data_IF_917030860275
#
_entry.id   IF_917030860275
#
_cell.length_a   1.000
_cell.length_b   1.000
_cell.length_c   1.000
_cell.angle_alpha   90.00
_cell.angle_beta   90.00
_cell.angle_gamma   90.00
#
_symmetry.space_group_name_H-M   'P 1'
#
loop_
_entity.id
_entity.type
_entity.pdbx_description
1 polymer ?
#
# COMPACT_ATOMS: atom_id res chain seq x y z
N UNK A 1 -12.91 7.72 3.84
CA UNK A 1 -13.52 6.52 3.65
C UNK A 1 -14.22 5.97 4.61
N UNK A 2 -15.46 5.70 4.05
CA UNK A 2 -16.70 5.26 5.19
C UNK A 2 -16.34 3.56 5.18
N UNK A 3 -15.74 3.22 5.87
CA UNK A 3 -15.65 2.29 6.17
C UNK A 3 -16.25 1.87 7.15
N UNK A 4 -17.43 0.56 6.95
CA UNK A 4 -18.06 0.09 8.31
C UNK A 4 -17.62 -0.64 9.86
N UNK A 5 -18.13 -0.06 10.35
CA UNK A 5 -17.53 -0.91 11.92
C UNK A 5 -17.48 -1.93 11.65
N UNK A 6 -16.72 -2.48 12.51
CA UNK A 6 -16.56 -4.33 12.30
C UNK A 6 -15.79 -5.00 11.25
N UNK A 7 -15.44 -4.56 10.37
CA UNK A 7 -15.09 -5.13 9.31
C UNK A 7 -13.74 -5.79 9.18
N UNK A 8 -13.64 -6.98 8.54
CA UNK A 8 -12.16 -7.80 8.35
C UNK A 8 -12.10 -7.54 7.14
N UNK A 9 -11.06 -7.29 6.96
CA UNK A 9 -10.21 -7.37 5.08
C UNK A 9 -9.24 -8.17 5.52
N UNK A 10 -9.20 -8.84 4.10
CA UNK A 10 -8.04 -9.89 3.75
C UNK A 10 -6.71 -9.14 3.43
N UNK A 11 -5.56 -9.44 3.59
CA UNK A 11 -4.19 -8.11 3.20
C UNK A 11 -3.71 -9.76 2.34
N UNK A 12 -3.94 -9.89 0.91
CA UNK A 12 -3.01 -10.76 0.12
C UNK A 12 -1.51 -9.93 0.00
N UNK A 13 -0.38 -10.91 0.35
CA UNK A 13 0.84 -10.35 0.65
C UNK A 13 2.18 -11.59 0.38
N UNK A 14 2.72 -11.44 -0.85
CA UNK A 14 4.19 -12.02 -0.71
C UNK A 14 5.28 -11.63 0.25
N UNK A 15 4.91 -10.51 0.69
CA UNK A 15 5.89 -10.09 1.98
C UNK A 15 6.17 -10.69 2.96
N UNK A 16 7.24 -11.59 3.46
CA UNK A 16 6.76 -12.39 4.90
C UNK A 16 6.92 -12.16 5.72
N UNK A 17 7.96 -10.61 6.29
CA UNK A 17 7.50 -9.73 7.13
C UNK A 17 6.39 -9.20 7.67
N UNK A 18 5.30 -8.48 6.81
CA UNK A 18 4.10 -8.07 6.55
C UNK A 18 3.12 -9.12 6.86
N UNK A 19 3.17 -10.24 6.27
CA UNK A 19 2.05 -11.26 6.82
C UNK A 19 2.49 -11.67 8.12
N UNK A 20 3.70 -11.89 8.72
CA UNK A 20 4.13 -12.31 10.58
C UNK A 20 3.74 -11.12 10.95
N UNK A 21 3.77 -10.00 10.79
CA UNK A 21 3.45 -8.93 11.36
C UNK A 21 1.44 -8.69 11.82
N UNK A 22 1.16 -8.82 10.31
CA UNK A 22 -0.49 -8.63 10.79
C UNK A 22 -0.80 -10.10 11.77
N UNK A 23 -0.21 -11.12 11.28
CA UNK A 23 -0.67 -12.19 12.01
C UNK A 23 -0.17 -12.21 13.35
N UNK A 24 1.18 -12.32 14.15
CA UNK A 24 1.17 -11.53 15.52
C UNK A 24 1.11 -10.40 16.36
N UNK A 25 1.07 -9.27 15.16
CA UNK A 25 0.44 -8.31 15.67
C UNK A 25 1.51 -7.50 16.57
N UNK A 26 2.70 -7.67 16.07
CA UNK A 26 4.27 -7.41 16.40
C UNK A 26 5.08 -7.77 15.54
N UNK A 27 6.77 -7.29 15.54
CA UNK A 27 8.13 -7.83 15.26
C UNK A 27 8.96 -7.97 15.82
N UNK A 28 10.44 -8.37 16.00
CA UNK A 28 11.39 -8.41 16.53
C UNK A 28 12.35 -6.92 16.09
N UNK A 29 11.70 -6.57 14.76
CA UNK A 29 12.36 -5.23 14.49
C UNK A 29 11.72 -3.77 14.96
N UNK A 30 12.32 -2.38 15.39
CA UNK A 30 12.05 -1.89 16.73
C UNK A 30 11.17 -0.82 15.80
N UNK A 31 12.58 -0.71 14.57
CA UNK A 31 11.22 0.22 12.98
C UNK A 31 9.77 -0.58 12.36
N UNK A 32 9.83 -1.42 12.32
CA UNK A 32 8.57 -2.07 11.91
C UNK A 32 7.56 -1.88 13.09
N UNK A 33 8.05 -2.30 13.83
CA UNK A 33 6.92 -2.09 15.22
C UNK A 33 6.53 -0.84 15.21
N UNK A 34 7.41 0.46 15.04
CA UNK A 34 6.88 1.96 14.75
C UNK A 34 6.11 1.94 13.93
N UNK A 35 5.83 1.52 12.61
CA UNK A 35 4.81 1.88 11.56
C UNK A 35 4.04 1.17 11.91
N UNK A 36 3.78 0.12 12.55
CA UNK A 36 3.17 -1.51 12.69
C UNK A 36 1.97 -0.36 13.90
N UNK A 37 2.21 0.27 14.60
CA UNK A 37 1.41 1.11 15.63
C UNK A 37 0.83 2.21 14.91
N UNK A 38 1.22 2.85 13.86
CA UNK A 38 0.65 3.58 13.27
C UNK A 38 -0.15 2.73 12.63
N UNK A 39 0.19 1.91 12.19
CA UNK A 39 -1.00 1.07 11.20
C UNK A 39 -2.01 0.73 12.44
N UNK A 40 -1.69 0.07 13.47
CA UNK A 40 -2.97 -0.12 14.24
C UNK A 40 -3.82 0.87 14.92
N UNK A 41 -2.95 2.27 15.16
CA UNK A 41 -4.24 3.08 15.59
C UNK A 41 -5.13 3.62 14.31
N UNK A 42 -4.79 3.92 13.19
CA UNK A 42 -5.88 3.64 11.69
C UNK A 42 -6.53 2.64 12.22
N UNK A 43 -6.45 1.04 12.69
CA UNK A 43 -7.21 -0.17 12.20
C UNK A 43 -8.08 0.48 13.38
N UNK A 44 -8.05 0.58 14.27
CA UNK A 44 -8.83 1.12 15.75
C UNK A 44 -9.53 2.20 15.84
N UNK A 45 -8.98 3.35 15.19
CA UNK A 45 -10.19 4.02 14.77
C UNK A 45 -11.41 4.23 13.82
N UNK A 46 -11.06 2.93 13.07
CA UNK A 46 -11.99 2.81 11.73
C UNK A 46 -12.73 1.89 12.56
N UNK A 47 -12.48 1.14 13.51
CA UNK A 47 -12.98 -0.32 13.59
C UNK A 47 -13.05 -1.63 13.15
N UNK A 48 -11.63 -1.73 12.52
CA UNK A 48 -11.27 -2.45 11.24
C UNK A 48 -10.18 -3.82 12.24
N UNK A 49 -10.35 -4.70 11.30
CA UNK A 49 -9.37 -5.51 11.64
C UNK A 49 -8.58 -6.45 10.35
N UNK A 50 -7.63 -6.93 10.54
CA UNK A 50 -6.52 -7.27 9.21
C UNK A 50 -6.46 -8.72 9.44
N UNK A 51 -6.76 -9.38 7.98
CA UNK A 51 -6.35 -11.04 8.06
C UNK A 51 -5.21 -11.25 7.15
N UNK A 52 -3.75 -11.54 6.95
CA UNK A 52 -3.14 -11.91 5.85
C UNK A 52 -3.35 -13.41 5.53
N UNK A 53 -2.87 -12.91 4.12
CA UNK A 53 -2.86 -14.60 3.34
C UNK A 53 -1.85 -14.14 2.33
N UNK A 54 -1.33 -15.52 2.35
CA UNK A 54 -0.33 -15.62 1.43
C UNK A 54 -0.48 -15.78 0.34
N UNK A 55 0.26 -15.74 -1.12
CA UNK A 55 0.42 -15.40 -2.00
C UNK A 55 1.51 -15.70 -2.98
N UNK A 56 1.73 -16.07 -3.83
CA UNK A 56 3.10 -16.25 -4.78
C UNK A 56 3.69 -14.77 -5.11
N UNK A 57 4.76 -14.73 -5.19
CA UNK A 57 5.41 -13.57 -5.66
C UNK A 57 4.91 -13.11 -7.29
N UNK A 58 4.64 -14.19 -8.27
CA UNK A 58 4.59 -14.45 -9.39
C UNK A 58 2.73 -14.20 -9.61
N UNK A 59 2.06 -14.06 -8.46
CA UNK A 59 0.46 -14.06 -8.36
C UNK A 59 -0.19 -12.50 -7.34
N UNK A 60 1.56 -11.74 -7.27
CA UNK A 60 1.18 -10.46 -6.67
C UNK A 60 1.04 -9.58 -7.44
N UNK A 61 -0.42 -9.12 -7.81
CA UNK A 61 -0.47 -8.11 -8.57
C UNK A 61 -0.32 -6.84 -8.48
N UNK A 62 0.28 -6.48 -7.42
CA UNK A 62 0.94 -5.26 -6.84
C UNK A 62 2.17 -4.97 -7.06
N UNK A 63 3.13 -6.03 -7.49
CA UNK A 63 4.02 -6.07 -7.45
C UNK A 63 4.45 -5.27 -8.79
N UNK A 64 3.99 -5.85 -9.98
CA UNK A 64 3.97 -4.76 -11.20
C UNK A 64 3.78 -3.70 -10.72
N UNK A 65 2.10 -3.18 -10.29
CA UNK A 65 1.50 -1.78 -10.04
C UNK A 65 3.02 -1.07 -9.41
N UNK A 66 3.43 -1.66 -8.24
CA UNK A 66 4.26 -0.71 -7.12
C UNK A 66 5.72 -0.68 -8.17
N UNK A 67 6.04 -1.31 -9.50
CA UNK A 67 6.89 -1.06 -10.35
C UNK A 67 6.82 0.16 -11.33
N UNK A 68 5.39 0.49 -11.63
CA UNK A 68 4.98 1.25 -12.30
C UNK A 68 4.77 0.79 -13.41
N UNK A 69 4.41 -0.52 -13.79
CA UNK A 69 3.55 -1.54 -15.01
C UNK A 69 2.20 -1.01 -14.92
N UNK A 70 1.44 -0.21 -15.59
CA UNK A 70 -0.03 0.24 -16.15
C UNK A 70 -0.16 -0.86 -17.24
N UNK A 71 0.42 -1.64 -17.90
CA UNK A 71 0.05 -2.61 -19.09
C UNK A 71 -1.38 -3.31 -18.68
N UNK A 72 -2.56 -2.95 -19.30
CA UNK A 72 -3.66 -4.06 -18.88
C UNK A 72 -4.59 -2.87 -18.04
N UNK A 73 -4.22 -1.54 -18.06
CA UNK A 73 -5.08 -0.85 -16.86
C UNK A 73 -5.57 0.20 -17.41
N UNK A 74 -6.76 1.04 -17.51
CA UNK A 74 -7.24 2.27 -18.17
C UNK A 74 -6.92 2.94 -17.34
N UNK A 75 -6.91 4.26 -18.43
CA UNK A 75 -5.99 5.52 -17.50
C UNK A 75 -7.19 6.16 -17.17
N UNK A 76 -8.53 5.88 -16.93
CA UNK A 76 -9.78 5.70 -15.92
C UNK A 76 -9.42 4.84 -14.69
N UNK A 77 -8.49 4.24 -14.69
CA UNK A 77 -8.32 3.44 -13.23
C UNK A 77 -7.20 3.93 -12.47
N UNK A 78 -6.89 5.38 -12.72
CA UNK A 78 -5.34 6.23 -12.20
C UNK A 78 -6.06 6.92 -11.48
N UNK A 79 -5.55 7.63 -10.37
CA UNK A 79 -5.90 8.52 -9.73
C UNK A 79 -4.73 9.51 -9.47
N UNK A 80 -4.79 10.74 -9.40
CA UNK A 80 -3.60 11.97 -9.10
C UNK A 80 -3.91 12.36 -7.51
N UNK A 81 -3.07 11.74 -6.58
CA UNK A 81 -2.88 12.27 -5.85
C UNK A 81 -2.76 13.88 -5.50
N UNK A 82 -3.83 14.80 -5.25
CA UNK A 82 -4.15 16.32 -4.83
C UNK A 82 -3.03 16.86 -4.03
N UNK A 83 -2.93 15.95 -3.01
CA UNK A 83 -2.00 16.09 -1.85
C UNK A 83 -1.38 14.81 -1.76
N UNK A 84 0.06 15.38 -1.20
CA UNK A 84 0.89 14.04 -0.25
C UNK A 84 1.73 14.49 0.94
N UNK A 85 1.66 14.14 1.88
CA UNK A 85 2.42 14.69 3.40
C UNK A 85 3.71 15.69 2.76
N UNK A 86 3.90 16.36 3.78
CA UNK A 86 5.18 17.09 3.32
C UNK A 86 6.42 15.92 2.92
N UNK A 87 6.24 15.17 4.32
CA UNK A 87 7.79 13.75 4.31
C UNK A 87 7.71 13.11 3.15
N UNK A 88 6.76 13.07 2.53
CA UNK A 88 6.70 12.03 1.21
C UNK A 88 6.65 13.00 -0.37
N UNK A 89 6.50 14.67 -0.35
CA UNK A 89 6.34 15.02 -1.02
C UNK A 89 7.86 14.75 -2.26
N UNK A 90 9.41 14.61 -1.64
CA UNK A 90 10.83 14.45 -1.88
C UNK A 90 10.71 12.98 -2.36
N UNK A 91 9.65 11.69 -1.90
CA UNK A 91 10.23 10.81 -2.14
C UNK A 91 9.03 9.81 -3.27
N UNK A 92 8.20 11.01 -3.82
CA UNK A 92 7.38 10.46 -4.56
C UNK A 92 6.56 11.47 -6.00
N UNK A 93 7.34 10.98 -7.32
CA UNK A 93 6.82 11.70 -8.34
C UNK A 93 5.38 11.56 -8.87
N UNK A 94 4.57 12.39 -9.35
CA UNK A 94 3.59 11.96 -10.23
C UNK A 94 3.99 11.83 -11.67
N UNK A 95 3.77 11.09 -12.39
CA UNK A 95 4.17 11.59 -13.89
C UNK A 95 2.99 11.11 -14.39
N UNK A 96 2.16 11.94 -15.09
CA UNK A 96 1.33 11.84 -16.26
C UNK A 96 2.01 11.11 -17.43
N UNK A 97 0.70 10.62 -17.81
CA UNK A 97 1.26 9.92 -18.94
C UNK A 97 0.68 10.68 -20.50
N UNK A 98 2.04 11.57 -21.35
CA UNK A 98 1.35 12.48 -21.95
C UNK A 98 2.41 13.49 -21.80
N UNK A 99 3.66 13.42 -22.19
CA UNK A 99 4.62 14.30 -23.40
C UNK A 99 5.95 13.48 -23.07
N UNK A 100 6.29 13.29 -24.81
CA UNK A 100 7.74 12.67 -24.57
C UNK A 100 8.68 14.22 -23.43
N UNK A 101 9.70 13.76 -22.95
CA UNK A 101 10.81 14.83 -22.85
C UNK A 101 11.06 15.91 -24.23
N UNK A 102 10.45 16.75 -23.48
CA UNK A 102 11.05 17.77 -25.27
C UNK A 102 12.30 18.04 -25.06
N UNK A 103 13.29 17.52 -25.91
CA UNK A 103 14.41 17.52 -25.89
C UNK A 103 15.06 18.85 -26.14
N UNK A 104 15.84 19.40 -24.98
CA UNK A 104 16.86 20.63 -24.92
C UNK A 104 18.55 20.39 -25.57
#
# INVERSE_FOLDING_TARGET
>A
MNVRPGKLFYVNTDNTTTEAVITKRRSNDMAVNSEWRNIQDVLILNEVDLKARRVCSAENRADGLSRGVTTGFRESDRFTLSWLPLDLQDAFEQVECGHPPSSS
#
